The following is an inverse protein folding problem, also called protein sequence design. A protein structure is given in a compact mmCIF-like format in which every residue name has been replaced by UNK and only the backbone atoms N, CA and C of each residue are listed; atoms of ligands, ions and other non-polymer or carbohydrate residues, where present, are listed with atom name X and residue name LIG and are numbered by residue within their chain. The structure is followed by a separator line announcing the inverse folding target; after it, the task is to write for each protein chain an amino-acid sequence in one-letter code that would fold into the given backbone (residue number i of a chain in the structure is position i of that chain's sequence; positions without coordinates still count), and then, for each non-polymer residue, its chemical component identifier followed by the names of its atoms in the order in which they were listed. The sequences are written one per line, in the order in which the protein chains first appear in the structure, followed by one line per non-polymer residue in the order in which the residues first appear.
data_IF_574832086781
#
_entry.id   IF_574832086781
#
_cell.length_a   1.000
_cell.length_b   1.000
_cell.length_c   1.000
_cell.angle_alpha   90.00
_cell.angle_beta   90.00
_cell.angle_gamma   90.00
#
_symmetry.space_group_name_H-M   'P 1'
#
loop_
_entity.id
_entity.type
_entity.pdbx_description
1 polymer ?
#
# COMPACT_ATOMS: atom_id res chain seq x y z
N UNK A 1 1.03 -4.44 24.36
CA UNK A 1 1.62 -5.07 24.20
C UNK A 1 0.94 -6.26 24.02
N UNK A 2 0.37 -7.15 24.53
CA UNK A 2 -0.67 -8.17 24.07
C UNK A 2 -1.11 -8.22 22.79
N UNK A 3 -1.61 -6.96 22.42
CA UNK A 3 -2.42 -6.49 20.95
C UNK A 3 -1.09 -6.92 20.07
N UNK A 4 0.41 -6.68 20.04
CA UNK A 4 0.53 -6.23 19.28
C UNK A 4 1.49 -7.45 18.74
N UNK A 5 1.53 -8.89 19.74
CA UNK A 5 1.75 -9.86 19.87
C UNK A 5 0.49 -10.81 18.54
N UNK A 6 -0.41 -10.42 19.17
CA UNK A 6 -1.79 -11.16 18.32
C UNK A 6 -1.86 -11.26 17.31
N UNK A 7 -1.13 -9.32 16.68
CA UNK A 7 -1.06 -9.12 15.35
C UNK A 7 -0.27 -9.98 14.68
N UNK A 8 1.14 -10.20 15.58
CA UNK A 8 1.89 -10.08 14.63
C UNK A 8 2.17 -12.39 14.62
N UNK A 9 1.44 -13.20 15.72
CA UNK A 9 0.79 -14.00 15.18
C UNK A 9 -0.19 -14.68 14.22
N UNK A 10 -0.98 -13.71 13.87
CA UNK A 10 -2.17 -13.55 12.56
C UNK A 10 -0.76 -12.93 11.42
N UNK A 11 -0.15 -12.05 11.17
CA UNK A 11 0.55 -12.42 10.40
C UNK A 11 1.34 -13.48 10.20
N UNK A 12 1.65 -14.26 10.69
CA UNK A 12 2.41 -15.64 10.53
C UNK A 12 2.15 -16.41 9.95
N UNK A 13 1.31 -16.84 10.70
CA UNK A 13 -0.46 -17.75 10.80
C UNK A 13 -0.87 -17.44 9.38
N UNK A 14 -1.57 -16.49 8.98
CA UNK A 14 -1.99 -15.88 7.16
C UNK A 14 -0.79 -16.01 6.61
N UNK A 15 0.59 -15.75 6.62
CA UNK A 15 1.60 -16.37 6.13
C UNK A 15 1.76 -17.70 5.81
N UNK A 16 2.10 -18.65 6.55
CA UNK A 16 1.86 -19.73 6.56
C UNK A 16 0.60 -20.51 6.12
N UNK A 17 -0.68 -20.00 6.34
CA UNK A 17 -1.63 -20.45 5.88
C UNK A 17 -1.57 -20.20 4.34
N UNK A 18 -1.27 -19.11 3.73
CA UNK A 18 -1.37 -18.84 2.01
C UNK A 18 -0.66 -19.58 1.15
N UNK A 19 0.84 -20.25 2.03
CA UNK A 19 1.64 -20.97 0.80
C UNK A 19 1.06 -23.03 1.63
N UNK A 20 0.21 -23.16 2.36
CA UNK A 20 0.31 -24.37 2.78
C UNK A 20 -1.84 -24.72 2.41
N UNK A 21 -2.28 -23.64 2.10
CA UNK A 21 -3.79 -24.35 2.50
C UNK A 21 -4.12 -24.43 0.61
N UNK A 22 -3.44 -23.91 -0.40
CA UNK A 22 -3.58 -24.86 -1.53
C UNK A 22 -3.14 -25.88 -1.77
N UNK A 23 -2.17 -26.61 -1.09
CA UNK A 23 -1.57 -27.69 -0.92
C UNK A 23 -2.58 -28.67 -0.53
N UNK A 24 -2.84 -28.45 0.74
CA UNK A 24 -4.43 -29.03 1.65
C UNK A 24 -5.43 -28.77 1.44
N UNK A 25 -6.20 -28.26 0.33
CA UNK A 25 -7.50 -28.12 0.16
C UNK A 25 -7.04 -28.69 -1.75
N UNK A 26 -6.45 -28.96 -2.07
CA UNK A 26 -6.04 -29.46 -3.55
C UNK A 26 -7.17 -29.94 -4.56
N UNK A 27 -8.54 -31.01 -4.00
CA UNK A 27 -9.26 -30.91 -4.92
C UNK A 27 -10.49 -29.89 -4.99
N UNK A 28 -10.54 -28.95 -3.90
CA UNK A 28 -11.68 -27.90 -4.01
C UNK A 28 -11.04 -26.61 -4.04
N UNK A 29 -9.68 -26.28 -4.06
CA UNK A 29 -8.99 -25.25 -4.19
C UNK A 29 -9.54 -24.25 -5.03
N UNK A 30 -9.60 -24.59 -6.34
CA UNK A 30 -10.62 -23.78 -7.78
C UNK A 30 -11.72 -23.01 -7.26
N UNK A 31 -13.09 -23.86 -6.16
CA UNK A 31 -13.89 -23.42 -5.48
C UNK A 31 -13.81 -22.05 -4.31
N UNK A 32 -12.64 -22.64 -3.69
CA UNK A 32 -12.61 -22.13 -2.12
C UNK A 32 -11.46 -20.53 -2.72
N UNK A 33 -10.72 -20.49 -3.72
CA UNK A 33 -9.83 -19.93 -4.16
C UNK A 33 -10.67 -18.07 -4.40
N UNK A 34 -11.32 -18.40 -5.08
CA UNK A 34 -12.26 -17.53 -5.10
C UNK A 34 -13.10 -16.61 -4.13
N UNK A 35 -13.47 -17.33 -3.38
CA UNK A 35 -14.29 -17.14 -1.91
C UNK A 35 -13.48 -16.77 -0.88
N UNK A 36 -12.14 -16.88 -0.78
CA UNK A 36 -11.37 -16.39 0.16
C UNK A 36 -10.59 -15.10 -0.72
N UNK A 37 -10.38 -14.70 -1.88
CA UNK A 37 -10.44 -13.78 -2.57
C UNK A 37 -11.23 -12.35 -2.21
N UNK A 38 -12.51 -13.08 -2.11
CA UNK A 38 -14.08 -12.56 -2.17
C UNK A 38 -13.95 -11.50 -0.53
N UNK A 39 -13.59 -12.56 0.39
CA UNK A 39 -13.45 -12.33 2.01
C UNK A 39 -12.66 -11.12 1.86
N UNK A 40 -11.18 -11.73 1.52
CA UNK A 40 -9.82 -10.64 1.35
C UNK A 40 -10.33 -9.21 0.87
N UNK A 41 -11.15 -9.20 -0.25
CA UNK A 41 -11.64 -7.86 -0.97
C UNK A 41 -12.97 -7.10 0.55
N UNK A 42 -13.48 -7.62 1.03
CA UNK A 42 -14.29 -7.51 1.85
C UNK A 42 -13.89 -6.92 3.16
N UNK A 43 -12.87 -7.66 3.41
CA UNK A 43 -11.70 -6.82 4.73
C UNK A 43 -10.91 -5.87 4.67
N UNK A 44 -10.52 -5.62 2.97
CA UNK A 44 -9.76 -4.88 2.67
C UNK A 44 -10.64 -3.60 2.56
N UNK A 45 -11.54 -3.89 1.93
CA UNK A 45 -13.09 -2.60 2.28
C UNK A 45 -13.81 -1.97 3.16
N UNK A 46 -13.30 -2.81 4.54
CA UNK A 46 -13.53 -2.36 5.65
C UNK A 46 -12.34 -1.71 6.28
N UNK A 47 -11.25 -2.23 6.00
CA UNK A 47 -10.43 -1.55 6.34
C UNK A 47 -10.07 0.21 6.30
N UNK A 48 -10.27 0.21 5.01
CA UNK A 48 -10.32 1.27 4.15
C UNK A 48 -11.27 1.93 4.66
N UNK A 49 -12.66 1.76 4.88
CA UNK A 49 -13.45 3.08 5.39
C UNK A 49 -13.37 2.73 7.04
N UNK A 50 -13.02 2.09 7.54
CA UNK A 50 -12.81 2.26 8.89
C UNK A 50 -11.47 3.79 8.98
N UNK A 51 -10.42 3.70 8.41
CA UNK A 51 -9.30 4.17 7.60
C UNK A 51 -9.82 5.71 7.36
N UNK A 52 -11.01 5.61 6.39
CA UNK A 52 -11.90 6.48 5.90
C UNK A 52 -12.87 7.77 7.04
N UNK A 53 -13.10 6.90 7.92
CA UNK A 53 -13.78 7.28 9.04
C UNK A 53 -12.94 8.36 9.81
N UNK A 54 -12.18 8.31 10.29
CA UNK A 54 -11.28 8.92 10.98
C UNK A 54 -10.24 9.84 10.20
N UNK A 55 -10.95 10.26 9.09
CA UNK A 55 -10.73 11.11 8.40
C UNK A 55 -11.63 12.45 8.84
N UNK A 56 -11.72 13.63 9.59
CA UNK A 56 -12.52 14.17 9.93
C UNK A 56 -11.46 15.18 8.99
N UNK A 57 -12.50 15.52 8.00
CA UNK A 57 -12.12 17.05 7.07
C UNK A 57 -12.68 18.34 7.68
N UNK A 58 -11.35 18.87 8.52
CA UNK A 58 -11.65 20.08 9.14
C UNK A 58 -11.39 20.45 8.02
N UNK A 59 -12.44 21.97 8.11
CA UNK A 59 -12.76 22.84 7.16
C UNK A 59 -12.20 23.66 6.97
N UNK A 60 -10.66 23.58 7.11
CA UNK A 60 -9.56 24.80 6.88
C UNK A 60 -9.45 25.29 5.46
N UNK A 61 -9.48 26.31 5.11
CA UNK A 61 -9.40 26.74 3.38
C UNK A 61 -8.71 25.59 2.50
N UNK A 62 -9.17 25.85 1.43
CA UNK A 62 -8.99 25.63 0.35
C UNK A 62 -7.42 25.21 -0.13
N UNK A 63 -6.41 26.59 0.04
CA UNK A 63 -4.82 26.59 -0.22
C UNK A 63 -4.19 25.68 1.01
N UNK A 64 -4.71 25.26 2.42
CA UNK A 64 -4.45 24.84 3.53
C UNK A 64 -4.60 23.17 3.00
N UNK A 65 -5.51 22.71 2.21
CA UNK A 65 -5.95 21.52 1.83
C UNK A 65 -4.68 21.19 0.62
N UNK A 66 -4.38 22.06 -0.55
CA UNK A 66 -3.92 22.00 -1.62
C UNK A 66 -2.63 21.67 -1.04
N UNK A 67 -1.69 22.53 -0.51
CA UNK A 67 -0.47 22.29 0.38
C UNK A 67 -0.33 20.73 0.98
N UNK A 68 -0.96 20.11 1.95
CA UNK A 68 -1.28 19.40 2.59
C UNK A 68 -1.48 17.88 1.49
N UNK A 69 -2.16 18.15 0.20
CA UNK A 69 -2.15 16.99 -0.73
C UNK A 69 -0.92 16.94 -1.63
N UNK A 70 -0.25 18.52 -2.16
CA UNK A 70 1.18 18.34 -2.84
C UNK A 70 1.81 17.60 -1.79
N UNK A 71 2.54 18.01 -0.71
CA UNK A 71 3.44 17.21 0.10
C UNK A 71 2.92 15.73 0.46
N UNK A 72 1.47 15.01 0.64
CA UNK A 72 1.51 14.01 0.25
C UNK A 72 1.41 13.17 -0.92
N UNK A 73 1.23 13.69 -1.86
CA UNK A 73 1.70 13.67 -3.72
C UNK A 73 3.19 13.57 -3.82
N UNK A 74 3.84 14.52 -2.91
CA UNK A 74 5.67 14.22 -3.46
C UNK A 74 6.11 13.21 -2.73
N UNK A 75 5.49 13.00 -1.12
CA UNK A 75 6.02 11.94 -0.46
C UNK A 75 5.54 10.52 -1.19
N UNK A 76 4.44 10.22 -1.86
CA UNK A 76 4.17 9.02 -2.84
C UNK A 76 4.62 8.67 -4.10
N UNK A 77 5.03 9.90 -4.82
CA UNK A 77 5.63 9.84 -5.98
C UNK A 77 7.32 10.01 -5.37
N UNK A 78 7.73 10.64 -4.61
CA UNK A 78 9.60 10.44 -4.37
C UNK A 78 9.79 8.99 -4.67
N UNK A 79 9.25 8.40 -3.79
CA UNK A 79 10.06 6.68 -3.22
C UNK A 79 9.86 5.96 -4.64
N UNK A 80 8.29 6.33 -5.37
CA UNK A 80 8.08 5.80 -6.51
C UNK A 80 9.34 5.83 -7.69
N UNK A 81 9.72 7.14 -8.32
CA UNK A 81 10.46 7.66 -8.84
C UNK A 81 11.90 7.52 -8.52
N UNK A 82 12.10 7.35 -7.69
CA UNK A 82 13.76 6.53 -6.92
C UNK A 82 13.43 5.02 -7.18
N UNK A 83 12.40 4.38 -6.75
CA UNK A 83 12.80 2.61 -7.16
C UNK A 83 12.70 2.65 -8.63
N UNK A 84 11.73 3.42 -9.27
CA UNK A 84 11.84 2.89 -10.51
C UNK A 84 13.11 3.33 -11.36
N UNK A 85 13.90 4.84 -10.66
CA UNK A 85 15.24 4.82 -11.36
C UNK A 85 16.37 4.15 -10.92
N UNK A 86 15.88 3.40 -9.63
CA UNK A 86 17.42 2.77 -9.20
C UNK A 86 17.03 0.90 -9.79
N UNK A 87 16.01 1.10 -10.51
CA UNK A 87 15.27 -0.37 -11.09
C UNK A 87 16.29 -0.52 -12.42
N UNK A 88 15.93 0.45 -13.50
CA UNK A 88 16.24 1.03 -14.48
C UNK A 88 17.82 1.07 -14.47
N UNK A 89 18.58 1.79 -13.48
CA UNK A 89 20.09 2.57 -13.03
C UNK A 89 21.22 1.11 -13.00
N UNK A 90 20.58 0.51 -11.76
CA UNK A 90 21.56 -0.47 -11.09
C UNK A 90 21.22 -2.08 -11.23
N UNK A 91 19.42 -2.46 -11.56
CA UNK A 91 19.02 -3.99 -11.44
C UNK A 91 18.79 -4.05 -13.45
N UNK A 92 18.77 -3.38 -13.71
CA UNK A 92 18.19 -3.87 -15.54
C UNK A 92 19.72 -4.21 -15.78
N UNK A 93 19.99 -4.91 -16.74
CA UNK A 93 21.21 -5.58 -17.15
C UNK A 93 21.81 -4.30 -18.76
N UNK A 94 22.88 -4.19 -18.25
CA UNK A 94 23.58 -3.07 -19.32
C UNK A 94 23.10 -3.21 -20.64
N UNK A 95 22.47 -2.70 -21.45
CA UNK A 95 21.97 -2.60 -22.95
C UNK A 95 20.83 -2.65 -22.75
N UNK A 96 20.20 -2.90 -22.22
CA UNK A 96 18.19 -3.23 -21.75
C UNK A 96 18.04 -1.86 -21.65
N UNK A 97 18.44 -0.72 -21.31
CA UNK A 97 18.01 0.27 -20.56
C UNK A 97 17.16 1.16 -22.20
N UNK A 98 17.70 0.49 -23.16
CA UNK A 98 16.68 1.53 -24.84
C UNK A 98 15.82 0.51 -24.79
N UNK A 99 15.23 -0.42 -24.18
CA UNK A 99 13.79 -0.86 -24.73
C UNK A 99 13.02 -0.40 -23.62
N UNK A 100 11.70 -0.01 -24.36
CA UNK A 100 10.20 0.81 -24.24
C UNK A 100 9.82 -0.81 -22.79
N UNK A 101 10.04 -1.91 -22.80
CA UNK A 101 9.10 -2.69 -22.08
C UNK A 101 9.65 -2.97 -20.72
N UNK A 102 10.93 -2.20 -20.03
CA UNK A 102 11.85 -2.72 -18.60
C UNK A 102 11.18 -1.51 -18.62
N UNK A 103 11.28 -0.08 -19.12
CA UNK A 103 10.69 1.12 -18.78
C UNK A 103 9.84 0.75 -18.03
N UNK A 104 8.87 0.25 -18.54
CA UNK A 104 7.11 0.00 -18.35
C UNK A 104 7.09 -0.87 -17.14
N UNK A 105 7.65 -2.03 -17.24
CA UNK A 105 7.85 -2.78 -16.16
C UNK A 105 8.41 -2.27 -14.77
N UNK A 106 9.16 -1.62 -14.63
CA UNK A 106 10.51 -0.87 -13.90
C UNK A 106 9.91 0.03 -13.33
N UNK A 107 8.93 0.80 -13.92
CA UNK A 107 7.41 1.65 -13.58
C UNK A 107 6.43 1.02 -12.71
N UNK A 108 6.07 -0.22 -13.46
CA UNK A 108 4.78 -1.34 -12.59
C UNK A 108 5.49 -1.16 -11.60
N UNK A 109 6.57 -2.18 -11.26
CA UNK A 109 7.01 -2.66 -10.11
C UNK A 109 7.01 -1.83 -9.09
N UNK A 110 7.96 -0.61 -8.94
CA UNK A 110 8.25 0.16 -8.42
C UNK A 110 6.88 0.78 -7.66
N UNK A 111 5.89 1.08 -8.69
CA UNK A 111 4.45 1.42 -8.11
C UNK A 111 3.68 0.67 -7.04
N UNK A 112 4.20 -0.61 -7.27
CA UNK A 112 3.60 -1.55 -5.78
C UNK A 112 4.49 -1.61 -4.91
N UNK A 113 5.86 -1.16 -4.48
CA UNK A 113 6.82 -1.03 -3.57
C UNK A 113 6.76 0.73 -2.99
N UNK A 114 5.92 1.46 -3.48
CA UNK A 114 5.56 2.81 -2.84
C UNK A 114 4.80 3.00 -1.73
N UNK A 115 3.38 1.89 -1.54
CA UNK A 115 2.31 2.23 -1.03
C UNK A 115 2.71 1.70 0.44
N UNK A 116 2.51 2.49 1.37
CA UNK A 116 2.93 2.61 3.14
C UNK A 116 1.88 1.91 3.49
N UNK A 117 1.83 0.67 4.28
CA UNK A 117 1.27 0.06 5.41
C UNK A 117 0.84 0.50 6.22
N UNK A 118 -0.56 1.58 6.27
CA UNK A 118 -0.56 1.95 7.52
C UNK A 118 -0.91 0.97 9.27
N UNK A 119 -1.40 -0.03 8.56
CA UNK A 119 -1.94 -0.76 10.02
C UNK A 119 -0.18 -0.84 10.42
N UNK A 120 0.69 -1.38 9.74
CA UNK A 120 2.18 -1.85 10.69
C UNK A 120 2.62 -0.66 11.27
N UNK A 121 2.56 0.81 10.49
CA UNK A 121 3.16 2.02 10.82
C UNK A 121 2.03 2.43 12.06
N UNK A 122 1.04 2.03 12.24
CA UNK A 122 0.29 3.00 13.51
C UNK A 122 0.32 1.67 14.72
N UNK A 123 0.68 0.52 14.89
CA UNK A 123 1.28 -0.42 15.24
C UNK A 123 2.62 -0.04 16.22
N UNK A 124 3.50 0.21 15.53
CA UNK A 124 4.52 0.82 15.75
C UNK A 124 4.62 2.02 16.36
N UNK A 125 4.10 3.54 16.15
CA UNK A 125 4.10 4.21 17.10
C UNK A 125 3.05 4.55 18.08
N UNK A 126 2.00 3.04 18.28
CA UNK A 126 1.12 2.75 19.72
C UNK A 126 2.45 2.09 20.43
N UNK A 127 2.92 1.18 19.94
CA UNK A 127 3.82 0.61 21.25
C UNK A 127 5.01 1.41 21.32
N UNK A 128 5.28 1.82 20.79
CA UNK A 128 6.22 3.42 21.09
C UNK A 128 5.78 4.70 21.95
N UNK A 129 4.25 4.49 22.42
CA UNK A 129 3.87 5.33 22.95
C UNK A 129 3.36 6.72 22.07
N UNK A 130 3.68 7.05 21.21
CA UNK A 130 3.41 8.12 19.63
C UNK A 130 1.80 8.45 19.68
N UNK A 131 1.12 7.64 20.21
CA UNK A 131 -0.08 7.29 19.38
C UNK A 131 -1.20 8.82 20.01
N UNK A 132 -0.92 9.65 20.82
CA UNK A 132 -1.61 10.94 21.38
C UNK A 132 -0.76 12.09 20.60
N UNK A 133 0.26 11.95 19.89
CA UNK A 133 1.08 13.23 19.44
C UNK A 133 0.32 13.60 18.10
N UNK A 134 0.30 15.10 18.01
CA UNK A 134 0.22 15.46 16.98
C UNK A 134 1.07 14.68 15.06
N UNK A 135 1.93 14.16 15.81
CA UNK A 135 2.93 13.13 14.39
C UNK A 135 2.35 11.72 14.32
N UNK A 136 1.12 11.54 15.07
CA UNK A 136 0.24 10.34 14.90
C UNK A 136 -0.87 10.55 14.05
N UNK A 137 -1.21 11.90 14.48
CA UNK A 137 -2.42 12.54 13.77
C UNK A 137 -2.45 12.72 12.23
N UNK A 138 -1.05 13.01 12.19
CA UNK A 138 -0.57 13.52 10.40
C UNK A 138 0.17 12.40 10.10
N UNK A 139 0.37 11.89 10.67
CA UNK A 139 0.78 10.73 9.90
C UNK A 139 -0.40 9.42 9.19
N UNK A 140 -1.38 9.48 10.15
CA UNK A 140 -2.58 8.82 9.85
C UNK A 140 -3.31 9.46 8.44
N UNK A 141 -3.43 11.02 8.31
CA UNK A 141 -3.81 11.89 7.10
C UNK A 141 -3.07 11.59 6.02
N UNK A 142 -1.48 11.27 6.16
CA UNK A 142 -0.86 10.92 5.02
C UNK A 142 -0.95 10.15 4.17
N UNK A 143 -0.99 8.72 5.88
CA UNK A 143 -0.72 6.83 4.81
C UNK A 143 -2.70 7.10 4.31
N UNK A 144 -3.02 7.58 4.48
CA UNK A 144 -4.51 7.92 3.35
C UNK A 144 -4.64 8.34 2.07
N UNK A 145 -3.96 9.22 2.15
CA UNK A 145 -3.45 9.98 1.16
C UNK A 145 -2.94 9.17 0.29
N UNK A 146 -2.06 8.59 0.83
CA UNK A 146 -0.57 7.48 0.03
C UNK A 146 -1.33 6.17 -0.31
N UNK A 147 -2.31 5.84 0.24
CA UNK A 147 -3.31 4.75 -0.59
C UNK A 147 -4.24 5.24 -1.49
N UNK A 148 -4.87 6.48 -1.66
CA UNK A 148 -5.42 7.16 -2.48
C UNK A 148 -5.13 7.38 -3.62
N UNK A 149 -3.55 8.04 -3.51
CA UNK A 149 -2.74 8.53 -4.68
C UNK A 149 -2.38 7.34 -5.65
N UNK A 150 -2.21 5.81 -4.66
CA UNK A 150 -1.61 4.79 -5.31
C UNK A 150 -2.96 4.09 -6.17
N UNK A 151 -3.92 4.17 -5.73
CA UNK A 151 -5.24 3.35 -6.19
C UNK A 151 -5.47 4.74 -7.46
N UNK A 152 -5.27 5.65 -7.52
CA UNK A 152 -5.79 7.18 -8.61
C UNK A 152 -4.44 6.73 -9.56
N UNK A 153 -3.13 6.46 -8.94
CA UNK A 153 -2.39 6.53 -10.02
C UNK A 153 -2.31 4.75 -10.55
N UNK A 154 -2.44 4.08 -10.59
CA UNK A 154 -2.92 2.82 -10.58
C UNK A 154 -3.31 2.44 -11.81
N UNK A 155 -4.86 3.21 -11.86
CA UNK A 155 -5.45 3.42 -12.92
C UNK A 155 -5.24 3.54 -14.38
N UNK A 156 -4.23 4.77 -14.43
CA UNK A 156 -4.06 5.18 -15.40
C UNK A 156 -2.88 4.56 -16.51
N UNK A 157 -2.12 4.28 -15.30
CA UNK A 157 -0.48 3.09 -15.29
C UNK A 157 -0.53 1.84 -16.09
N UNK A 158 -2.09 1.56 -15.79
CA UNK A 158 -3.27 0.20 -15.83
C UNK A 158 -3.38 0.19 -17.66
N UNK A 159 -3.90 1.35 -17.63
CA UNK A 159 -4.59 2.02 -19.21
C UNK A 159 -3.22 2.20 -19.99
N UNK A 160 -2.25 2.80 -19.75
CA UNK A 160 -0.96 2.95 -20.00
C UNK A 160 -0.40 1.30 -20.77
N UNK A 161 -0.68 0.70 -20.02
CA UNK A 161 0.09 -0.87 -20.00
C UNK A 161 -1.07 -1.60 -20.80
N UNK A 162 -1.79 -1.40 -21.04
CA UNK A 162 -3.28 -2.77 -21.60
C UNK A 162 -3.24 -2.29 -22.54
N UNK A 163 -3.83 -0.67 -22.56
CA UNK A 163 -3.88 0.12 -24.27
C UNK A 163 -5.65 0.37 -23.61
#
# INVERSE_FOLDING_TARGET
MKKVLVFSILLVLGLVGSQTLPNVVSPGWTSAAPVIEFLAMVALAFVMIHVGYEFEVHNSSLRSKAKDYFVSLSVALGPWILCAAYILLFLAPLGWQADRDIWIESVLVSKFTAPTSAGILFSLMAAAGLSVTWMFGKARVLTIYDDLNTVLLMIPLKLLVVG
#
